data_IF_957456617963
#
_entry.id   IF_957456617963
#
_cell.length_a   1.000
_cell.length_b   1.000
_cell.length_c   1.000
_cell.angle_alpha   90.00
_cell.angle_beta   90.00
_cell.angle_gamma   90.00
#
_symmetry.space_group_name_H-M   'P 1'
#
loop_
_entity.id
_entity.type
_entity.pdbx_description
1 polymer ?
#
# COMPACT_ATOMS: atom_id res chain seq x y z
N UNK A 1 5.20 12.90 1.86
CA UNK A 1 3.58 13.32 1.15
C UNK A 1 2.92 14.44 2.60
N UNK A 2 2.98 13.41 3.81
CA UNK A 2 2.04 14.16 5.10
C UNK A 2 2.93 15.09 5.57
N UNK A 3 4.18 14.74 5.74
CA UNK A 3 4.51 16.11 6.03
C UNK A 3 4.96 18.12 5.08
N UNK A 4 4.50 17.38 3.71
CA UNK A 4 4.23 18.49 3.03
C UNK A 4 3.42 18.57 2.82
N UNK A 5 2.18 18.59 3.11
CA UNK A 5 0.97 19.11 3.36
C UNK A 5 -0.49 18.02 2.72
N UNK A 6 0.33 17.35 2.16
CA UNK A 6 -0.63 15.87 1.71
C UNK A 6 -1.30 15.13 2.35
N UNK A 7 -2.96 15.39 1.46
CA UNK A 7 -4.00 14.56 2.22
C UNK A 7 -3.80 12.97 1.81
N UNK A 8 -3.83 12.18 2.63
CA UNK A 8 -4.04 10.70 1.87
C UNK A 8 -5.65 10.39 2.17
N UNK A 9 -6.31 10.02 0.98
CA UNK A 9 -7.60 9.80 1.01
C UNK A 9 -7.93 8.07 0.66
N UNK A 10 -6.89 7.26 0.89
CA UNK A 10 -6.56 6.01 0.94
C UNK A 10 -5.55 5.41 1.36
N UNK A 11 -5.34 5.07 2.31
CA UNK A 11 -3.79 4.11 2.56
C UNK A 11 -3.30 3.69 1.60
N UNK A 12 -2.04 3.47 1.39
CA UNK A 12 -0.90 2.18 0.26
C UNK A 12 -1.65 0.87 1.07
N UNK A 13 -2.39 0.10 0.10
CA UNK A 13 -2.72 -1.20 0.48
C UNK A 13 -2.56 -1.92 -1.33
N UNK A 14 -2.65 -3.56 -0.87
CA UNK A 14 -3.26 -4.38 -2.29
C UNK A 14 -4.25 -3.81 -2.63
N UNK A 15 -4.54 -4.00 -3.86
CA UNK A 15 -5.94 -4.43 -4.46
C UNK A 15 -6.62 -5.22 -4.64
N UNK A 16 -7.92 -5.28 -3.95
CA UNK A 16 -8.55 -6.80 -3.91
C UNK A 16 -8.07 -8.07 -4.90
N UNK A 17 -7.84 -8.01 -6.05
CA UNK A 17 -7.91 -9.00 -6.80
C UNK A 17 -6.22 -9.26 -7.41
N UNK A 18 -5.10 -8.35 -6.53
CA UNK A 18 -3.69 -8.07 -7.50
C UNK A 18 -2.86 -7.66 -6.53
N UNK A 19 -1.71 -7.46 -6.85
CA UNK A 19 -0.30 -7.79 -5.87
C UNK A 19 -0.17 -5.98 -5.52
N UNK A 20 -0.41 -5.72 -6.78
CA UNK A 20 -0.16 -4.09 -6.53
C UNK A 20 -0.99 -3.15 -5.54
N UNK A 21 0.68 -2.44 -4.91
CA UNK A 21 0.04 -1.37 -4.18
C UNK A 21 -0.07 -0.36 -4.55
N UNK A 22 -1.93 0.36 -4.51
CA UNK A 22 -1.89 1.60 -4.72
C UNK A 22 -2.43 2.75 -3.30
N UNK A 23 -1.95 3.79 -3.29
CA UNK A 23 -2.43 4.82 -2.47
C UNK A 23 -3.30 5.94 -3.26
N UNK A 24 -4.01 6.96 -2.59
CA UNK A 24 -4.56 7.63 -2.88
C UNK A 24 -4.58 8.97 -2.44
N UNK A 25 -3.88 10.45 -2.63
CA UNK A 25 -3.70 11.45 -2.27
C UNK A 25 -3.83 12.50 -3.00
N UNK A 26 -4.64 13.33 -1.99
CA UNK A 26 -4.59 15.43 -2.51
C UNK A 26 -3.67 15.98 -1.91
N UNK A 27 -3.00 16.27 -3.35
CA UNK A 27 -2.21 17.42 -2.76
C UNK A 27 -2.39 19.00 -2.11
N UNK A 28 -1.84 19.83 -1.90
CA UNK A 28 -2.73 21.22 -1.27
C UNK A 28 -3.40 22.07 -2.30
N UNK A 29 -2.93 22.27 -3.57
CA UNK A 29 -3.72 22.70 -4.54
C UNK A 29 -5.04 21.95 -4.79
N UNK A 30 -5.31 20.54 -4.69
CA UNK A 30 -6.58 19.66 -4.26
C UNK A 30 -6.47 18.91 -5.39
N UNK A 31 -5.39 18.83 -5.84
CA UNK A 31 -5.35 17.79 -7.35
C UNK A 31 -5.06 16.64 -6.61
N UNK A 32 -5.76 15.47 -7.37
CA UNK A 32 -6.15 14.03 -6.62
C UNK A 32 -4.84 13.24 -7.55
N UNK A 33 -3.94 12.33 -6.97
CA UNK A 33 -3.07 11.71 -7.50
C UNK A 33 -3.38 10.32 -7.36
N UNK A 34 -2.88 9.23 -7.79
CA UNK A 34 -2.66 7.58 -7.48
C UNK A 34 -1.01 7.56 -8.03
N UNK A 35 -0.50 6.90 -6.51
CA UNK A 35 0.56 6.22 -6.55
C UNK A 35 0.92 5.30 -6.94
N UNK A 36 1.37 4.65 -7.77
CA UNK A 36 1.52 2.65 -7.96
C UNK A 36 3.20 2.39 -7.32
N UNK A 37 3.10 1.65 -6.88
CA UNK A 37 4.52 1.35 -6.91
C UNK A 37 4.77 0.15 -7.97
N UNK A 38 5.44 0.52 -8.56
CA UNK A 38 6.75 -0.46 -9.54
C UNK A 38 7.99 -1.09 -8.45
N UNK A 39 8.36 -1.88 -9.06
CA UNK A 39 9.18 -3.57 -8.63
C UNK A 39 10.42 -2.81 -8.37
N UNK A 40 11.35 -3.45 -7.14
CA UNK A 40 11.40 -5.00 -7.08
C UNK A 40 10.33 -5.60 -5.64
N UNK A 41 9.11 -6.47 -5.53
CA UNK A 41 8.58 -6.79 -4.24
C UNK A 41 9.81 -7.54 -4.22
N UNK A 42 10.11 -7.27 -2.57
CA UNK A 42 10.41 -8.53 -1.42
C UNK A 42 8.99 -9.43 -1.52
N UNK A 43 9.03 -10.42 -2.03
CA UNK A 43 8.33 -11.32 -1.86
C UNK A 43 8.06 -12.35 -0.52
N UNK A 44 7.26 -11.34 0.26
CA UNK A 44 7.08 -12.02 1.63
C UNK A 44 5.91 -11.32 2.60
N UNK A 45 4.87 -11.80 1.95
CA UNK A 45 3.74 -12.45 3.47
C UNK A 45 2.85 -13.30 2.84
N UNK A 46 3.28 -14.79 2.64
CA UNK A 46 2.54 -16.03 2.95
C UNK A 46 3.64 -16.72 4.10
N UNK A 47 3.68 -15.89 5.22
CA UNK A 47 4.40 -16.75 6.50
C UNK A 47 3.56 -16.19 7.91
N UNK A 48 1.97 -16.29 7.94
CA UNK A 48 1.47 -16.43 9.01
C UNK A 48 0.19 -17.46 8.91
N UNK A 49 0.84 -18.58 8.79
CA UNK A 49 -0.41 -20.04 8.95
C UNK A 49 0.57 -21.06 9.35
N UNK A 50 1.71 -21.18 9.88
CA UNK A 50 2.18 -22.54 10.25
C UNK A 50 2.44 -22.88 11.39
N UNK A 51 2.72 -21.64 12.18
CA UNK A 51 3.41 -21.91 13.96
C UNK A 51 2.73 -22.13 15.05
N UNK A 52 1.39 -22.64 14.53
CA UNK A 52 0.00 -23.13 15.33
C UNK A 52 0.09 -25.10 15.55
N UNK A 53 0.94 -25.29 14.98
CA UNK A 53 0.05 -26.46 14.67
C UNK A 53 1.94 -27.75 14.91
N UNK A 54 2.82 -27.76 15.94
CA UNK A 54 3.17 -29.01 15.96
C UNK A 54 4.24 -28.68 17.54
N UNK A 55 4.02 -29.59 18.59
CA UNK A 55 4.98 -29.37 19.46
C UNK A 55 4.95 -28.37 20.56
#
# INVERSE_FOLDING_TARGET
>A
IRKRGGKITREPGAMKHGSTVIAFIEDPDGYKIELIQLGTQGSTQKQEATVSASS
#
